data_IF_814033829210
#
_entry.id   IF_814033829210
#
_cell.length_a   1.000
_cell.length_b   1.000
_cell.length_c   1.000
_cell.angle_alpha   90.00
_cell.angle_beta   90.00
_cell.angle_gamma   90.00
#
_symmetry.space_group_name_H-M   'P 1'
#
loop_
_entity.id
_entity.type
_entity.pdbx_description
1 polymer ?
#
# COMPACT_ATOMS: atom_id res chain seq x y z
N UNK A 1 -22.59 30.41 20.98
CA UNK A 1 -22.13 29.28 20.84
C UNK A 1 -22.06 28.50 19.46
N UNK A 2 -20.82 28.06 19.70
CA UNK A 2 -20.53 27.44 17.85
C UNK A 2 -18.65 27.01 18.32
N UNK A 3 -19.65 25.96 19.42
CA UNK A 3 -18.12 25.02 19.06
C UNK A 3 -17.26 24.53 17.73
N UNK A 4 -16.63 24.63 17.23
CA UNK A 4 -15.79 23.99 16.38
C UNK A 4 -16.15 23.24 16.21
N UNK A 5 -16.90 22.65 15.34
CA UNK A 5 -17.48 21.14 15.19
C UNK A 5 -16.45 20.41 14.18
N UNK A 6 -15.81 19.54 15.34
CA UNK A 6 -14.71 19.07 14.47
C UNK A 6 -15.41 18.04 13.06
N UNK A 7 -14.74 18.24 12.08
CA UNK A 7 -15.26 17.29 11.40
C UNK A 7 -15.12 15.17 11.18
N UNK A 8 -15.79 14.95 12.01
CA UNK A 8 -16.19 13.52 11.73
C UNK A 8 -15.63 12.90 11.23
N UNK A 9 -15.88 13.35 9.43
CA UNK A 9 -15.26 12.21 8.47
C UNK A 9 -13.92 12.59 8.28
N UNK A 10 -13.70 13.87 8.16
CA UNK A 10 -11.95 13.74 8.31
C UNK A 10 -11.31 13.05 9.63
N UNK A 11 -11.89 13.38 10.30
CA UNK A 11 -11.26 12.15 12.03
C UNK A 11 -11.17 10.48 11.56
N UNK A 12 -12.33 9.76 11.17
CA UNK A 12 -12.66 8.74 10.49
C UNK A 12 -11.47 8.19 9.19
N UNK A 13 -11.83 9.14 8.68
CA UNK A 13 -10.46 9.24 7.25
C UNK A 13 -8.91 9.50 7.26
N UNK A 14 -8.71 9.88 8.67
CA UNK A 14 -7.77 9.98 8.90
C UNK A 14 -7.01 8.99 9.93
N UNK A 15 -8.25 8.37 10.30
CA UNK A 15 -7.83 6.91 11.33
C UNK A 15 -7.81 5.86 10.50
N UNK A 16 -9.20 5.83 9.77
CA UNK A 16 -8.34 4.37 8.10
C UNK A 16 -7.41 4.89 7.62
N UNK A 17 -6.73 5.86 7.43
CA UNK A 17 -5.50 5.77 6.76
C UNK A 17 -4.61 5.36 7.56
N UNK A 18 -4.36 5.52 9.07
CA UNK A 18 -2.97 4.86 9.92
C UNK A 18 -3.81 3.36 9.92
N UNK A 19 -4.67 2.80 10.33
CA UNK A 19 -5.09 1.87 10.70
C UNK A 19 -5.05 0.75 9.00
N UNK A 20 -5.34 1.40 8.44
CA UNK A 20 -5.64 0.33 6.82
C UNK A 20 -3.82 0.66 6.21
N UNK A 21 -2.91 2.03 6.19
CA UNK A 21 -2.24 2.03 5.88
C UNK A 21 -1.34 0.81 6.67
N UNK A 22 -1.24 0.59 8.12
CA UNK A 22 -0.59 -0.48 8.69
C UNK A 22 -0.98 -1.98 8.24
N UNK A 23 -2.32 -2.33 8.18
CA UNK A 23 -2.71 -3.45 8.24
C UNK A 23 -1.92 -3.66 6.83
N UNK A 24 -2.55 -2.43 5.62
CA UNK A 24 -2.72 -3.05 4.33
C UNK A 24 -1.06 -3.13 3.71
N UNK A 25 -0.34 -2.45 4.41
CA UNK A 25 0.83 -2.28 4.54
C UNK A 25 2.26 -4.09 4.42
N UNK A 26 1.53 -3.90 5.82
CA UNK A 26 2.20 -4.80 6.96
C UNK A 26 2.13 -6.15 6.31
N UNK A 27 0.64 -6.24 6.26
CA UNK A 27 -0.02 -7.91 5.62
C UNK A 27 0.94 -8.26 4.44
N UNK A 28 1.12 -7.32 3.31
CA UNK A 28 1.49 -8.03 1.71
C UNK A 28 2.91 -7.58 1.85
N UNK A 29 3.43 -6.85 3.08
CA UNK A 29 5.32 -7.42 3.44
C UNK A 29 5.55 -8.75 4.30
N UNK A 30 4.57 -9.14 5.10
CA UNK A 30 4.82 -10.08 5.76
C UNK A 30 4.69 -11.12 5.03
N UNK A 31 3.77 -11.30 4.03
CA UNK A 31 3.15 -12.37 3.26
C UNK A 31 4.19 -12.25 1.99
N UNK A 32 4.70 -11.66 1.21
CA UNK A 32 5.68 -11.41 0.45
C UNK A 32 7.39 -11.88 1.05
N UNK A 33 7.51 -11.46 1.98
CA UNK A 33 8.85 -11.84 2.50
C UNK A 33 8.63 -13.54 3.20
N UNK A 34 7.28 -14.00 3.42
CA UNK A 34 7.57 -15.58 4.33
C UNK A 34 7.08 -16.36 2.88
N UNK A 35 7.25 -15.44 1.59
CA UNK A 35 7.46 -16.42 0.50
C UNK A 35 8.99 -16.33 -0.16
N UNK A 36 9.88 -15.85 0.58
CA UNK A 36 10.89 -15.85 0.54
C UNK A 36 11.92 -17.32 1.03
N UNK A 37 12.11 -18.38 0.41
CA UNK A 37 12.64 -19.01 0.63
C UNK A 37 14.19 -18.80 0.71
N UNK A 38 15.15 -20.10 1.04
CA UNK A 38 16.19 -20.15 0.42
C UNK A 38 16.73 -20.33 -0.36
N UNK A 39 17.54 -19.68 -1.27
CA UNK A 39 18.41 -20.72 -2.57
C UNK A 39 18.45 -22.06 -2.04
N UNK A 40 18.98 -22.46 -0.89
CA UNK A 40 18.92 -24.34 -0.89
C UNK A 40 17.59 -24.80 -0.96
N UNK A 41 16.54 -24.30 -0.20
CA UNK A 41 15.00 -24.62 -0.58
C UNK A 41 14.76 -24.31 -1.60
N UNK A 42 15.34 -23.97 -2.39
CA UNK A 42 14.04 -23.62 -3.96
C UNK A 42 15.60 -24.40 -5.05
N UNK A 43 16.47 -24.78 -4.87
CA UNK A 43 17.43 -25.72 -5.58
C UNK A 43 17.20 -26.99 -5.43
N UNK A 44 17.24 -27.58 -4.05
CA UNK A 44 16.79 -28.62 -3.85
C UNK A 44 15.20 -29.40 -3.84
N UNK A 45 14.68 -28.63 -4.25
CA UNK A 45 13.41 -29.10 -5.15
C UNK A 45 13.10 -29.38 -6.19
N UNK A 46 14.87 -29.44 -7.03
CA UNK A 46 15.06 -29.82 -8.23
C UNK A 46 15.97 -30.62 -8.01
N UNK A 47 16.21 -31.12 -7.05
CA UNK A 47 17.01 -32.18 -6.74
C UNK A 47 18.81 -31.78 -6.30
N UNK A 48 19.10 -30.52 -7.04
CA UNK A 48 20.63 -30.26 -7.02
C UNK A 48 20.84 -28.84 -7.20
N UNK A 49 21.88 -27.87 -6.84
CA UNK A 49 21.73 -26.37 -7.11
C UNK A 49 22.17 -26.32 -9.06
N UNK A 50 23.29 -27.51 -9.38
CA UNK A 50 23.51 -27.64 -10.35
C UNK A 50 22.39 -28.29 -11.34
N UNK A 51 21.41 -29.35 -10.82
CA UNK A 51 20.52 -29.90 -11.56
C UNK A 51 19.41 -28.47 -11.96
N UNK A 52 19.21 -27.71 -10.46
CA UNK A 52 18.59 -26.19 -11.16
C UNK A 52 19.10 -25.41 -12.30
N UNK A 53 20.00 -25.13 -12.14
CA UNK A 53 21.04 -24.07 -13.14
C UNK A 53 21.03 -24.74 -14.69
N UNK A 54 21.31 -26.41 -14.66
CA UNK A 54 20.66 -26.73 -15.96
C UNK A 54 19.82 -26.77 -16.52
N UNK A 55 18.87 -27.18 -15.72
CA UNK A 55 17.35 -26.59 -16.13
C UNK A 55 16.81 -24.73 -16.66
N UNK A 56 17.79 -23.95 -15.74
CA UNK A 56 17.42 -22.71 -16.29
C UNK A 56 18.30 -22.19 -17.63
N UNK A 57 19.26 -22.82 -17.39
CA UNK A 57 20.16 -22.73 -18.88
C UNK A 57 19.45 -23.36 -19.78
N UNK A 58 18.65 -24.32 -19.80
CA UNK A 58 18.29 -25.01 -20.97
C UNK A 58 16.77 -24.46 -20.98
N UNK A 59 15.64 -24.00 -20.16
CA UNK A 59 15.27 -23.26 -20.20
C UNK A 59 14.93 -21.55 -20.88
N UNK A 60 16.21 -21.26 -20.33
CA UNK A 60 16.57 -19.72 -21.25
C UNK A 60 17.53 -19.83 -22.24
N UNK A 61 18.14 -20.56 -23.11
CA UNK A 61 18.68 -21.05 -24.17
C UNK A 61 20.13 -21.12 -23.77
N UNK A 62 20.81 -21.00 -22.74
CA UNK A 62 21.98 -21.11 -22.29
C UNK A 62 22.53 -19.31 -21.46
N UNK A 63 20.99 -18.38 -22.12
CA UNK A 63 21.50 -16.82 -21.89
C UNK A 63 21.60 -16.51 -20.40
N UNK A 64 20.93 -17.25 -19.25
CA UNK A 64 20.63 -17.18 -18.12
C UNK A 64 20.55 -18.23 -17.44
N UNK A 65 21.94 -18.15 -15.78
CA UNK A 65 21.71 -19.37 -15.15
C UNK A 65 20.67 -19.12 -14.07
N UNK A 66 21.11 -20.22 -13.38
CA UNK A 66 20.21 -20.42 -12.14
C UNK A 66 19.98 -19.22 -10.89
N UNK A 67 21.44 -19.02 -10.74
CA UNK A 67 22.11 -18.19 -9.88
C UNK A 67 21.14 -16.60 -9.82
N UNK A 68 21.38 -16.37 -11.08
CA UNK A 68 20.59 -14.92 -11.89
C UNK A 68 19.24 -14.79 -11.53
N UNK A 69 18.49 -16.40 -11.91
CA UNK A 69 17.45 -16.59 -11.96
C UNK A 69 16.88 -15.99 -10.39
N UNK A 70 17.51 -16.80 -9.56
CA UNK A 70 17.85 -16.41 -7.47
C UNK A 70 17.74 -15.11 -7.23
N UNK A 71 18.61 -14.41 -7.84
CA UNK A 71 19.00 -13.32 -7.82
C UNK A 71 18.05 -12.17 -8.40
N UNK A 72 17.43 -12.18 -9.55
CA UNK A 72 16.34 -11.34 -9.99
C UNK A 72 14.76 -11.90 -9.17
N UNK A 73 14.88 -12.87 -8.88
CA UNK A 73 13.48 -13.15 -7.83
C UNK A 73 13.40 -12.83 -6.41
N UNK A 74 14.70 -12.91 -5.70
CA UNK A 74 14.76 -12.63 -4.15
C UNK A 74 14.96 -10.99 -4.36
N UNK A 75 15.64 -10.32 -5.29
CA UNK A 75 15.56 -8.95 -5.66
C UNK A 75 13.73 -8.43 -6.00
N UNK A 76 13.16 -9.13 -6.84
CA UNK A 76 12.19 -8.69 -7.05
C UNK A 76 11.05 -8.38 -5.48
N UNK A 77 11.35 -9.42 -4.70
CA UNK A 77 10.20 -9.36 -3.58
C UNK A 77 10.83 -8.75 -3.16
N UNK A 78 11.93 -8.23 -2.69
CA UNK A 78 12.57 -7.26 -1.85
C UNK A 78 12.26 -5.55 -2.20
N UNK A 79 12.07 -5.67 -3.94
CA UNK A 79 11.34 -4.25 -4.23
C UNK A 79 10.27 -4.03 -3.63
N UNK A 80 9.07 -5.26 -4.09
CA UNK A 80 7.90 -5.58 -3.79
C UNK A 80 7.64 -5.08 -2.00
N UNK A 81 8.48 -5.12 -1.42
CA UNK A 81 8.01 -5.45 0.08
C UNK A 81 8.93 -4.09 0.56
N UNK A 82 9.46 -3.38 -0.18
CA UNK A 82 9.83 -1.81 0.08
C UNK A 82 8.84 -0.86 -0.39
N UNK A 83 8.22 -1.17 -1.53
CA UNK A 83 6.88 -0.24 -2.41
C UNK A 83 5.96 -0.38 -1.01
N UNK A 84 5.47 -1.67 -0.81
CA UNK A 84 4.55 -1.93 0.28
C UNK A 84 4.98 -0.94 1.59
N UNK A 85 6.24 -0.67 2.25
CA UNK A 85 6.66 -0.20 3.22
C UNK A 85 6.64 1.53 3.10
N UNK A 86 7.16 1.77 2.33
CA UNK A 86 7.27 3.36 1.50
C UNK A 86 5.24 3.49 1.51
N UNK A 87 4.49 2.99 0.70
CA UNK A 87 3.26 3.39 1.15
C UNK A 87 2.57 3.45 2.04
N UNK A 88 2.65 2.66 2.95
CA UNK A 88 2.77 2.12 4.58
C UNK A 88 2.79 3.51 5.33
N UNK A 89 4.12 4.01 4.81
CA UNK A 89 4.67 5.17 5.82
C UNK A 89 3.69 6.54 5.42
N UNK A 90 3.50 6.54 4.43
CA UNK A 90 2.73 7.66 3.36
C UNK A 90 1.46 7.94 3.90
N UNK A 91 0.48 6.40 3.94
CA UNK A 91 -1.02 6.34 4.69
C UNK A 91 -0.63 6.40 6.00
N UNK A 92 0.08 6.54 6.74
CA UNK A 92 0.37 6.76 8.42
C UNK A 92 1.06 8.27 8.39
N UNK A 93 1.73 8.61 7.81
CA UNK A 93 1.79 10.13 8.18
C UNK A 93 0.45 11.44 7.21
N UNK A 94 0.10 10.96 6.09
CA UNK A 94 -1.06 11.62 5.84
C UNK A 94 -2.11 11.43 6.98
N UNK A 95 -2.13 10.15 8.02
CA UNK A 95 -3.54 10.23 8.54
C UNK A 95 -3.22 10.87 9.89
N UNK A 96 -1.70 10.50 10.40
CA UNK A 96 -1.59 11.93 11.51
C UNK A 96 -1.75 13.00 11.24
N UNK A 97 -0.97 13.49 10.25
CA UNK A 97 -1.13 14.84 9.66
C UNK A 97 -2.57 15.20 9.75
N UNK A 98 -3.48 14.39 8.98
CA UNK A 98 -4.46 14.76 9.10
C UNK A 98 -5.54 14.76 10.02
N UNK A 99 -5.31 14.03 11.26
CA UNK A 99 -5.88 14.29 12.53
C UNK A 99 -5.95 15.62 13.06
N UNK A 100 -4.49 16.36 12.83
CA UNK A 100 -3.77 17.66 13.15
C UNK A 100 -4.89 18.66 12.78
N UNK A 101 -5.12 18.10 11.08
CA UNK A 101 -5.45 19.25 10.67
C UNK A 101 -7.34 19.27 10.40
N UNK A 102 -7.99 18.18 11.06
CA UNK A 102 -9.20 17.77 10.94
C UNK A 102 -9.96 18.69 12.00
N UNK A 103 -9.30 19.00 12.60
CA UNK A 103 -9.70 20.81 13.52
C UNK A 103 -10.05 22.03 12.57
N UNK A 104 -9.17 22.57 11.86
CA UNK A 104 -8.75 23.92 11.31
C UNK A 104 -9.06 23.82 9.97
N UNK A 105 -10.49 24.94 9.55
CA UNK A 105 -11.35 24.93 8.13
C UNK A 105 -10.22 25.39 6.83
N UNK A 106 -9.17 26.42 7.50
CA UNK A 106 -8.33 26.80 6.28
C UNK A 106 -7.38 25.57 6.63
N UNK A 107 -7.04 24.46 6.52
CA UNK A 107 -5.99 22.92 6.22
C UNK A 107 -6.94 22.01 4.72
N UNK A 108 -8.48 22.49 4.47
CA UNK A 108 -9.23 21.79 3.63
C UNK A 108 -8.78 21.10 2.22
N UNK A 109 -7.43 22.49 2.08
CA UNK A 109 -6.59 21.56 0.71
C UNK A 109 -6.01 20.73 0.95
N UNK A 110 -5.23 20.50 1.88
CA UNK A 110 -4.58 19.13 2.42
C UNK A 110 -5.44 17.71 2.25
N UNK A 111 -6.46 17.61 2.65
CA UNK A 111 -7.33 16.53 2.28
C UNK A 111 -7.53 16.57 0.80
N UNK A 112 -8.16 17.46 0.41
CA UNK A 112 -8.60 17.51 -1.30
C UNK A 112 -7.17 16.77 -2.26
N UNK A 113 -5.96 17.53 -1.86
CA UNK A 113 -4.99 16.90 -2.39
C UNK A 113 -4.75 15.21 -2.60
N UNK A 114 -4.77 15.09 -0.74
CA UNK A 114 -4.14 13.97 -0.68
C UNK A 114 -5.22 12.76 -0.63
N UNK A 115 -6.68 13.21 -0.67
CA UNK A 115 -7.71 12.53 -1.00
C UNK A 115 -7.67 12.06 -2.67
N UNK A 116 -7.11 13.17 -3.47
CA UNK A 116 -7.28 12.62 -4.60
C UNK A 116 -5.91 11.68 -5.39
N UNK A 117 -4.62 12.11 -4.93
CA UNK A 117 -3.66 11.08 -4.95
C UNK A 117 -4.01 9.59 -4.09
N UNK A 118 -4.25 9.47 -3.47
CA UNK A 118 -4.12 8.33 -2.47
C UNK A 118 -5.75 7.65 -3.34
N UNK A 119 -6.40 8.26 -3.80
CA UNK A 119 -7.65 7.54 -4.33
C UNK A 119 -7.03 6.99 -5.68
N UNK A 120 -6.48 7.73 -6.44
CA UNK A 120 -5.84 7.12 -7.84
C UNK A 120 -4.94 5.96 -7.59
N UNK A 121 -4.37 5.66 -6.56
CA UNK A 121 -3.31 4.80 -6.23
C UNK A 121 -3.53 3.54 -5.47
N UNK A 122 -5.39 3.83 -5.35
CA UNK A 122 -6.06 2.87 -4.32
C UNK A 122 -6.91 1.85 -5.52
N UNK A 123 -7.30 3.03 -6.43
CA UNK A 123 -7.86 2.42 -7.54
C UNK A 123 -6.65 1.69 -8.57
N UNK A 124 -5.71 2.28 -8.63
CA UNK A 124 -5.23 1.51 -9.35
C UNK A 124 -4.24 0.17 -8.73
N UNK A 125 -4.45 0.02 -7.86
CA UNK A 125 -4.12 -1.09 -7.22
C UNK A 125 -5.34 -2.24 -6.95
N UNK A 126 -6.32 -2.07 -6.90
CA UNK A 126 -7.90 -2.55 -7.01
C UNK A 126 -7.89 -3.14 -8.80
N UNK A 127 -7.36 -2.03 -9.63
CA UNK A 127 -7.10 -2.70 -11.01
C UNK A 127 -6.25 -3.64 -11.56
N UNK A 128 -5.40 -3.53 -10.69
CA UNK A 128 -4.02 -4.79 -11.04
C UNK A 128 -3.93 -5.75 -9.89
N UNK A 129 -4.61 -6.17 -9.06
CA UNK A 129 -4.65 -6.93 -7.98
C UNK A 129 -5.82 -7.57 -7.70
N UNK A 130 -7.34 -7.15 -8.25
CA UNK A 130 -8.51 -7.43 -7.85
C UNK A 130 -8.57 -7.31 -6.76
N UNK A 131 -10.21 -7.86 -6.07
CA UNK A 131 -10.86 -7.88 -5.26
C UNK A 131 -10.76 -9.09 -4.13
N UNK A 132 -10.51 -10.23 -4.47
CA UNK A 132 -10.98 -12.00 -4.35
C UNK A 132 -9.88 -11.72 -3.21
N UNK A 133 -9.50 -11.10 -2.17
CA UNK A 133 -8.57 -11.82 -1.06
C UNK A 133 -8.48 -10.65 0.22
N UNK A 134 -8.80 -11.05 1.59
CA UNK A 134 -8.47 -10.48 2.79
C UNK A 134 -7.85 -8.65 2.95
N UNK A 135 -7.08 -8.99 2.22
CA UNK A 135 -5.39 -8.15 1.72
C UNK A 135 -5.75 -7.25 0.58
N UNK A 136 -6.48 -7.60 -0.24
CA UNK A 136 -7.17 -6.41 -1.10
C UNK A 136 -8.61 -5.97 -0.41
N UNK A 137 -9.27 -6.12 0.29
CA UNK A 137 -10.27 -5.33 1.31
C UNK A 137 -9.66 -4.43 2.15
N UNK A 138 -8.86 -4.94 2.52
CA UNK A 138 -7.89 -4.12 3.70
C UNK A 138 -7.25 -3.12 3.24
N UNK A 139 -6.17 -3.41 1.59
CA UNK A 139 -6.37 -2.36 0.95
C UNK A 139 -7.26 -1.35 0.44
N UNK A 140 -8.20 -1.36 0.21
CA UNK A 140 -9.15 -0.79 -0.20
C UNK A 140 -9.71 0.06 0.96
N UNK A 141 -9.44 -0.23 2.22
CA UNK A 141 -10.10 0.89 2.95
C UNK A 141 -8.72 1.98 3.42
N UNK A 142 -7.33 1.94 2.89
CA UNK A 142 -6.92 2.85 3.10
C UNK A 142 -6.60 3.46 2.11
N UNK A 143 -7.37 2.45 0.91
CA UNK A 143 -6.57 3.28 -1.01
C UNK A 143 -8.26 4.23 -1.56
N UNK A 144 -9.58 3.67 -0.76
CA UNK A 144 -10.20 4.22 -0.96
C UNK A 144 -11.15 4.93 -0.38
N UNK A 145 -11.85 4.34 0.10
CA UNK A 145 -12.75 4.31 1.80
C UNK A 145 -12.04 5.27 2.80
N UNK A 146 -10.98 5.83 2.75
CA UNK A 146 -10.33 6.74 3.24
C UNK A 146 -10.17 8.27 2.51
N UNK A 147 -9.66 7.98 1.69
CA UNK A 147 -9.80 9.28 0.81
C UNK A 147 -11.16 9.62 0.10
N UNK A 148 -11.98 8.82 -0.24
CA UNK A 148 -13.29 9.44 -0.87
C UNK A 148 -13.74 10.64 0.93
N UNK A 149 -13.53 9.61 2.19
CA UNK A 149 -13.88 10.51 3.25
C UNK A 149 -13.02 12.05 3.35
N UNK A 150 -11.93 12.01 2.58
CA UNK A 150 -11.02 12.79 3.20
C UNK A 150 -11.84 14.38 2.01
N UNK A 151 -12.06 13.62 0.53
CA UNK A 151 -12.66 14.37 -0.28
C UNK A 151 -14.02 15.10 0.29
N UNK A 152 -15.10 14.26 0.61
CA UNK A 152 -15.99 14.70 1.27
C UNK A 152 -16.02 15.23 2.45
N UNK A 153 -15.45 15.09 3.14
CA UNK A 153 -14.89 16.52 4.60
C UNK A 153 -14.33 17.70 4.28
N UNK A 154 -13.50 17.38 3.14
CA UNK A 154 -13.31 18.52 2.69
C UNK A 154 -14.27 19.45 1.97
N UNK A 155 -15.11 18.99 1.52
CA UNK A 155 -16.10 19.70 0.38
C UNK A 155 -16.91 20.10 1.84
N UNK A 156 -17.88 19.39 2.85
CA UNK A 156 -18.19 19.67 4.37
C UNK A 156 -17.06 21.05 4.48
N UNK A 157 -15.94 21.10 4.91
CA UNK A 157 -15.47 21.67 5.38
C UNK A 157 -15.35 23.38 4.68
N UNK A 158 -15.15 23.28 3.59
CA UNK A 158 -15.12 24.32 2.81
C UNK A 158 -16.58 25.17 2.68
N UNK A 159 -18.18 24.17 2.33
CA UNK A 159 -19.20 25.17 2.47
C UNK A 159 -19.50 26.01 3.81
N UNK A 160 -18.51 24.81 4.96
CA UNK A 160 -18.83 25.80 6.27
C UNK A 160 -18.06 27.21 6.79
N UNK A 161 -17.14 27.29 5.87
CA UNK A 161 -16.28 28.50 6.08
C UNK A 161 -17.25 29.95 5.08
N UNK A 162 -17.57 29.26 3.77
CA UNK A 162 -18.70 29.92 2.74
C UNK A 162 -20.00 30.62 3.42
N UNK A 163 -20.30 29.89 4.79
CA UNK A 163 -21.60 30.01 5.78
C UNK A 163 -21.52 30.98 6.87
#
# INVERSE_FOLDING_TARGET
MNFMQENKLLKIGSILFIVGGLLGGLVPIINSLSTMGTASQITSAYGSEEAFDQMILAQSGGTIGGDAVLSIFFGTIIVIAVLYAIMMIIHVLVGVLGLSRAKNPQRSRFFTVWGIILLIFGVLNVLLSGVFSLSAILGMISGIAAPILFLVGASQMKKAQQA
#
